data_IF_491549464545
#
_entry.id   IF_491549464545
#
_cell.length_a   1.000
_cell.length_b   1.000
_cell.length_c   1.000
_cell.angle_alpha   90.00
_cell.angle_beta   90.00
_cell.angle_gamma   90.00
#
_symmetry.space_group_name_H-M   'P 1'
#
loop_
_entity.id
_entity.type
_entity.pdbx_description
1 polymer ?
#
# COMPACT_ATOMS: atom_id res chain seq x y z
N UNK A 1 10.88 6.87 15.91
CA UNK A 1 10.37 6.21 14.88
C UNK A 1 10.07 7.48 14.10
N UNK A 2 9.95 7.19 12.89
CA UNK A 2 9.27 7.78 11.79
C UNK A 2 8.41 6.83 11.09
N UNK A 3 7.16 7.46 11.66
CA UNK A 3 5.86 6.80 10.65
C UNK A 3 5.38 7.45 10.02
N UNK A 4 5.26 7.16 8.34
CA UNK A 4 4.85 8.23 6.93
C UNK A 4 3.65 7.12 6.56
N UNK A 5 2.58 7.96 6.11
CA UNK A 5 1.85 7.17 4.69
C UNK A 5 2.13 7.68 3.60
N UNK A 6 2.07 6.62 3.04
CA UNK A 6 1.91 6.83 1.39
C UNK A 6 0.21 6.34 0.88
N UNK A 7 -0.29 6.94 -0.70
CA UNK A 7 -0.94 6.88 -0.77
C UNK A 7 -0.92 6.30 -2.49
N UNK A 8 -1.88 5.11 -2.95
CA UNK A 8 -1.48 4.89 -4.15
C UNK A 8 -3.13 4.72 -4.77
N UNK A 9 -3.06 5.00 -6.08
CA UNK A 9 -4.29 4.59 -6.86
C UNK A 9 -4.13 3.35 -7.36
N UNK A 10 -5.09 2.78 -7.62
CA UNK A 10 -4.88 1.33 -8.34
C UNK A 10 -6.56 1.33 -9.54
N UNK A 11 -6.26 0.35 -10.70
CA UNK A 11 -7.47 0.22 -11.32
C UNK A 11 -8.18 -0.52 -11.44
N UNK A 12 -7.56 -1.60 -11.02
CA UNK A 12 -8.80 -3.14 -11.18
C UNK A 12 -8.47 -3.09 -9.64
N UNK A 13 -9.67 -3.41 -9.11
CA UNK A 13 -9.78 -3.69 -7.53
C UNK A 13 -9.30 -5.28 -7.14
N UNK A 14 -8.68 -5.50 -5.88
CA UNK A 14 -8.59 -6.29 -5.57
C UNK A 14 -9.55 -7.65 -5.51
N UNK A 15 -9.15 -8.98 -5.63
CA UNK A 15 -9.94 -10.13 -5.10
C UNK A 15 -9.18 -10.73 -4.19
N UNK A 16 -10.03 -11.82 -3.70
CA UNK A 16 -9.46 -12.61 -2.59
C UNK A 16 -8.28 -12.88 -2.54
N UNK A 17 -7.69 -13.60 -3.52
CA UNK A 17 -6.33 -13.80 -3.68
C UNK A 17 -5.27 -12.65 -3.55
N UNK A 18 -5.70 -11.63 -3.85
CA UNK A 18 -4.64 -10.50 -3.87
C UNK A 18 -5.08 -9.80 -2.51
N UNK A 19 -6.56 -9.96 -2.06
CA UNK A 19 -6.43 -9.42 -0.44
C UNK A 19 -5.73 -10.57 0.56
N UNK A 20 -5.83 -11.50 0.40
CA UNK A 20 -5.01 -12.70 1.29
C UNK A 20 -3.68 -12.41 0.88
N UNK A 21 -2.99 -12.15 0.19
CA UNK A 21 -1.78 -11.51 -0.19
C UNK A 21 -1.62 -10.50 0.26
N UNK A 22 -1.78 -8.93 0.51
CA UNK A 22 -2.03 -8.26 0.99
C UNK A 22 -2.26 -8.24 2.49
N UNK A 23 -2.89 -8.82 2.77
CA UNK A 23 -2.61 -9.44 4.12
C UNK A 23 -1.90 -9.79 5.02
N UNK A 24 -1.19 -10.76 4.19
CA UNK A 24 0.11 -11.47 4.40
C UNK A 24 1.45 -10.44 4.41
N UNK A 25 1.20 -9.19 3.12
CA UNK A 25 2.27 -8.32 3.24
C UNK A 25 2.26 -7.03 4.37
N UNK A 26 1.29 -7.34 5.23
CA UNK A 26 1.14 -6.50 6.53
C UNK A 26 2.00 -6.60 7.78
N UNK A 27 2.19 -8.40 7.29
CA UNK A 27 3.60 -8.77 8.60
C UNK A 27 4.73 -8.65 7.56
N UNK A 28 5.10 -7.88 6.62
CA UNK A 28 6.44 -7.27 6.22
C UNK A 28 6.61 -6.44 7.23
N UNK A 29 8.30 -6.42 7.73
CA UNK A 29 8.85 -5.51 8.50
C UNK A 29 8.68 -4.27 8.34
N UNK A 30 7.95 -3.16 9.02
CA UNK A 30 7.57 -1.90 8.70
C UNK A 30 6.52 -1.24 8.16
N UNK A 31 5.61 -2.36 7.81
CA UNK A 31 4.08 -1.75 7.51
C UNK A 31 3.36 -1.91 8.54
N UNK A 32 2.49 -0.97 8.33
CA UNK A 32 1.51 -1.09 9.82
C UNK A 32 0.44 -1.19 9.62
N UNK A 33 0.02 -0.29 8.54
CA UNK A 33 -1.31 -0.64 8.01
C UNK A 33 -1.69 -0.35 6.48
N UNK A 34 -2.65 -1.29 6.33
CA UNK A 34 -3.03 -1.32 4.63
C UNK A 34 -4.07 -0.82 4.37
N UNK A 35 -5.08 0.34 4.38
CA UNK A 35 -6.29 0.93 4.51
C UNK A 35 -6.69 0.78 2.69
N UNK A 36 -8.12 0.62 2.47
CA UNK A 36 -8.37 0.78 0.96
C UNK A 36 -9.78 1.97 0.96
N UNK A 37 -10.15 2.72 0.23
CA UNK A 37 -11.38 3.71 -0.33
C UNK A 37 -11.50 3.11 -1.76
N UNK A 38 -12.07 2.05 -2.04
CA UNK A 38 -12.84 1.18 -2.88
C UNK A 38 -13.47 2.46 -3.28
N UNK A 39 -14.28 3.34 -3.48
CA UNK A 39 -14.88 4.18 -3.74
C UNK A 39 -13.90 5.32 -4.68
N UNK A 40 -12.55 5.73 -4.03
CA UNK A 40 -11.58 6.71 -4.94
C UNK A 40 -10.68 5.46 -5.59
N UNK A 41 -11.04 4.17 -4.92
CA UNK A 41 -9.80 3.37 -5.93
C UNK A 41 -8.05 3.45 -5.32
N UNK A 42 -8.53 4.02 -3.91
CA UNK A 42 -6.74 4.04 -3.38
C UNK A 42 -6.68 3.77 -2.07
N UNK A 43 -5.26 3.18 -2.14
CA UNK A 43 -4.85 2.22 -0.93
C UNK A 43 -3.86 3.36 -0.31
N UNK A 44 -4.53 3.17 0.94
CA UNK A 44 -3.11 3.78 2.09
C UNK A 44 -2.67 2.98 2.81
N UNK A 45 -0.83 3.45 2.67
CA UNK A 45 -0.29 2.56 3.79
C UNK A 45 0.80 3.38 4.59
N UNK A 46 0.49 3.00 5.95
CA UNK A 46 1.13 3.11 6.62
C UNK A 46 2.17 2.54 7.35
N UNK A 47 3.56 3.35 7.53
CA UNK A 47 4.88 2.44 7.15
C UNK A 47 6.22 3.13 8.24
N UNK A 48 7.02 1.99 8.61
CA UNK A 48 7.67 2.78 9.00
C UNK A 48 9.04 3.27 8.38
N UNK A 49 9.21 4.47 8.08
CA UNK A 49 10.31 5.28 7.29
C UNK A 49 11.71 5.25 7.33
N UNK A 50 12.00 4.58 8.40
CA UNK A 50 13.32 4.30 8.82
C UNK A 50 13.67 2.53 8.31
N UNK A 51 12.56 2.23 7.88
CA UNK A 51 13.07 0.78 7.26
C UNK A 51 12.11 0.66 5.93
N UNK A 52 11.42 1.53 5.41
CA UNK A 52 11.12 1.19 4.06
C UNK A 52 10.96 2.75 3.31
N UNK A 53 10.86 2.89 2.05
CA UNK A 53 10.54 4.05 1.85
C UNK A 53 9.27 3.99 0.52
N UNK A 54 8.71 4.90 -0.46
CA UNK A 54 7.40 4.52 -0.99
C UNK A 54 7.57 3.73 -2.31
N UNK A 55 8.90 3.59 -2.78
CA UNK A 55 9.58 2.25 -4.02
C UNK A 55 9.22 1.18 -3.47
N UNK A 56 9.91 0.69 -2.74
CA UNK A 56 9.49 -0.74 -1.59
C UNK A 56 7.96 -0.84 -1.43
N UNK A 57 7.40 0.17 -0.70
CA UNK A 57 6.01 -0.05 -0.26
C UNK A 57 5.50 -0.37 -1.56
N UNK A 58 5.38 0.55 -2.76
CA UNK A 58 4.86 -0.14 -3.89
C UNK A 58 5.15 -1.02 -4.54
N UNK A 59 6.27 -1.50 -4.27
CA UNK A 59 6.68 -2.60 -4.77
C UNK A 59 5.95 -4.48 -4.22
N UNK A 60 6.33 -4.13 -2.92
CA UNK A 60 5.41 -4.86 -2.52
C UNK A 60 3.79 -4.90 -2.65
N UNK A 61 3.31 -4.02 -2.34
CA UNK A 61 1.78 -4.12 -3.18
C UNK A 61 1.76 -4.79 -4.39
N UNK A 62 2.76 -4.39 -5.38
CA UNK A 62 2.69 -5.22 -6.93
C UNK A 62 2.91 -6.61 -6.77
N UNK A 63 3.74 -7.21 -5.94
CA UNK A 63 4.26 -8.56 -5.95
C UNK A 63 2.80 -9.23 -5.71
N UNK A 64 1.86 -8.35 -4.29
CA UNK A 64 0.53 -9.07 -4.03
C UNK A 64 -0.50 -9.01 -5.11
N UNK A 65 0.35 -8.49 -6.41
CA UNK A 65 -1.08 -8.75 -7.21
C UNK A 65 -1.88 -7.47 -7.58
N UNK A 66 -1.56 -6.05 -6.63
CA UNK A 66 -2.22 -5.10 -6.97
C UNK A 66 -1.80 -4.22 -7.99
N UNK A 67 -3.09 -3.45 -8.36
CA UNK A 67 -2.80 -3.02 -9.83
C UNK A 67 -2.34 -1.28 -9.70
N UNK A 68 -1.24 -0.97 -9.25
CA UNK A 68 -1.02 0.12 -8.62
C UNK A 68 -0.92 0.71 -10.25
N UNK A 69 -1.46 2.01 -9.90
CA UNK A 69 -1.56 2.74 -11.45
C UNK A 69 -0.39 4.00 -10.63
N UNK A 70 -0.73 5.66 -9.88
CA UNK A 70 -0.13 6.43 -9.88
C UNK A 70 0.17 6.51 -7.71
N UNK A 71 1.28 6.89 -7.90
CA UNK A 71 1.14 7.53 -6.43
C UNK A 71 0.78 9.04 -6.02
N UNK A 72 -0.28 9.12 -5.40
CA UNK A 72 -0.69 10.31 -4.59
C UNK A 72 -0.15 11.08 -4.15
N UNK A 73 0.15 12.14 -3.91
CA UNK A 73 1.10 13.39 -3.16
C UNK A 73 -0.07 13.61 -2.29
N UNK A 74 0.00 13.33 -1.11
CA UNK A 74 -1.24 14.32 0.10
C UNK A 74 -0.28 15.35 -0.14
N UNK A 75 -1.37 16.50 -0.13
CA UNK A 75 -0.97 18.03 -0.12
C UNK A 75 -1.58 18.40 1.12
N UNK A 76 -1.07 18.38 2.26
CA UNK A 76 -1.07 18.86 3.19
C UNK A 76 -1.02 20.31 3.27
#
# INVERSE_FOLDING_TARGET
>A
MTQLDVCFRYGVPPGEGEMRALSNAREVYGIRKISFDEKERMVRVEYDATRLNDDIVAGILRRAGLDLKEKIVLAI
#
